data_IF_690549791157
#
_entry.id   IF_690549791157
#
_cell.length_a   1.000
_cell.length_b   1.000
_cell.length_c   1.000
_cell.angle_alpha   90.00
_cell.angle_beta   90.00
_cell.angle_gamma   90.00
#
_symmetry.space_group_name_H-M   'P 1'
#
loop_
_entity.id
_entity.type
_entity.pdbx_description
1 polymer ?
#
# COMPACT_ATOMS: atom_id res chain seq x y z
N UNK A 1 -8.51 9.02 10.59
CA UNK A 1 -7.47 9.78 9.50
C UNK A 1 -7.64 8.41 8.95
N UNK A 2 -7.79 9.36 7.47
CA UNK A 2 -7.94 8.68 6.75
C UNK A 2 -6.74 8.32 5.57
N UNK A 3 -5.98 7.07 5.15
CA UNK A 3 -5.20 6.84 4.73
C UNK A 3 -4.86 6.43 3.03
N UNK A 4 -4.59 7.23 2.35
CA UNK A 4 -4.38 6.75 0.87
C UNK A 4 -3.35 5.65 0.27
N UNK A 5 -3.44 4.76 0.04
CA UNK A 5 -2.40 3.96 -0.18
C UNK A 5 -2.23 3.66 -1.91
N UNK A 6 -1.15 3.80 -2.32
CA UNK A 6 -0.67 3.96 -3.98
C UNK A 6 0.10 3.04 -4.00
N UNK A 7 0.10 1.89 -4.84
CA UNK A 7 1.00 0.87 -5.51
C UNK A 7 1.63 1.17 -6.71
N UNK A 8 2.52 1.99 -6.93
CA UNK A 8 3.26 2.59 -7.96
C UNK A 8 3.58 1.70 -9.39
N UNK A 9 4.02 0.23 -8.86
CA UNK A 9 4.36 -0.82 -9.69
C UNK A 9 2.86 -1.15 -10.64
N UNK A 10 1.71 -1.02 -9.81
CA UNK A 10 0.10 -1.52 -10.17
C UNK A 10 -0.90 -0.24 -10.43
N UNK A 11 -0.82 0.71 -9.87
CA UNK A 11 -1.40 1.87 -10.26
C UNK A 11 -2.71 1.88 -8.88
N UNK A 12 -2.32 0.87 -8.31
CA UNK A 12 -3.94 0.44 -7.26
C UNK A 12 -3.36 1.59 -6.63
N UNK A 13 -4.68 1.88 -6.39
CA UNK A 13 -4.90 3.65 -5.25
C UNK A 13 -6.32 2.79 -4.52
N UNK A 14 -6.11 2.28 -2.72
CA UNK A 14 -6.96 2.24 -2.07
C UNK A 14 -7.14 3.52 -1.21
N UNK A 15 -7.99 3.62 -0.46
CA UNK A 15 -8.47 4.29 0.98
C UNK A 15 -8.88 3.45 2.02
N UNK A 16 -7.91 4.33 3.87
CA UNK A 16 -7.98 2.97 4.21
C UNK A 16 -7.94 3.88 5.67
N UNK A 17 -9.15 3.96 7.03
CA UNK A 17 -8.72 4.32 8.03
C UNK A 17 -8.15 3.67 8.56
N UNK A 18 -7.63 2.63 8.51
CA UNK A 18 -6.63 1.91 9.83
C UNK A 18 -5.24 2.18 9.15
N UNK A 19 -4.29 2.06 10.36
CA UNK A 19 -3.21 1.85 9.96
C UNK A 19 -2.75 0.72 9.63
N UNK A 20 -3.13 -0.53 10.30
CA UNK A 20 -2.86 -1.48 10.61
C UNK A 20 -3.16 -2.01 9.29
N UNK A 21 -4.10 -1.55 8.85
CA UNK A 21 -4.73 -1.88 7.51
C UNK A 21 -3.70 -1.99 6.31
N UNK A 22 -3.25 -0.75 5.98
CA UNK A 22 -2.63 0.00 5.70
C UNK A 22 -0.81 -0.93 5.63
N UNK A 23 -0.58 -1.19 6.63
CA UNK A 23 0.54 -1.92 7.02
C UNK A 23 0.94 -3.29 6.10
N UNK A 24 -0.65 -3.64 6.44
CA UNK A 24 -0.98 -5.47 5.88
C UNK A 24 -1.04 -5.31 4.46
N UNK A 25 -1.89 -4.56 3.94
CA UNK A 25 -2.23 -3.93 2.73
C UNK A 25 -0.85 -4.00 1.83
N UNK A 26 0.50 -3.22 1.98
CA UNK A 26 1.98 -3.45 2.01
C UNK A 26 2.65 -4.54 2.07
N UNK A 27 2.28 -5.37 2.78
CA UNK A 27 3.36 -6.65 3.05
C UNK A 27 2.71 -7.45 2.18
N UNK A 28 1.55 -7.96 2.20
CA UNK A 28 0.41 -9.02 1.69
C UNK A 28 1.17 -8.67 -0.36
N UNK A 29 0.87 -7.19 -0.42
CA UNK A 29 1.27 -6.85 -2.01
C UNK A 29 2.92 -7.13 -2.52
N UNK A 30 4.21 -6.88 -1.59
CA UNK A 30 5.25 -7.36 -1.50
C UNK A 30 5.42 -8.71 -1.23
N UNK A 31 4.73 -9.69 -1.20
CA UNK A 31 5.09 -11.12 -1.31
C UNK A 31 4.36 -11.52 -2.75
N UNK A 32 3.54 -10.86 -3.26
CA UNK A 32 2.87 -11.02 -4.24
C UNK A 32 3.55 -10.81 -5.45
N UNK A 33 4.20 -9.38 -5.63
CA UNK A 33 5.11 -8.88 -6.46
C UNK A 33 6.59 -9.01 -5.66
N UNK A 34 7.05 -10.27 -6.72
CA UNK A 34 8.50 -10.61 -6.10
C UNK A 34 9.90 -9.41 -5.91
N UNK A 35 9.54 -8.34 -5.37
CA UNK A 35 10.03 -7.40 -6.06
C UNK A 35 10.44 -6.55 -4.15
N UNK A 36 11.57 -6.25 -4.01
CA UNK A 36 12.20 -5.32 -2.80
C UNK A 36 12.02 -4.24 -3.88
N UNK A 37 10.46 -3.67 -4.39
CA UNK A 37 10.64 -1.85 -5.10
C UNK A 37 9.07 -1.99 -5.01
N UNK A 38 8.20 -2.27 -3.99
CA UNK A 38 7.11 -1.88 -3.95
C UNK A 38 6.97 -0.42 -3.66
N UNK A 39 6.86 0.53 -4.02
CA UNK A 39 6.84 2.08 -3.62
C UNK A 39 5.57 2.44 -3.29
N UNK A 40 5.06 2.57 -2.37
CA UNK A 40 3.59 3.12 -1.76
C UNK A 40 4.30 4.79 -1.04
N UNK A 41 2.73 4.91 -1.74
CA UNK A 41 2.97 6.52 -0.87
C UNK A 41 1.63 6.86 -0.44
N UNK A 42 1.69 7.33 0.91
CA UNK A 42 0.81 7.23 2.17
C UNK A 42 0.50 9.28 1.92
N UNK A 43 -0.56 9.15 1.75
CA UNK A 43 -1.17 10.32 1.81
C UNK A 43 -2.48 10.50 3.16
N UNK A 44 -1.59 11.31 4.19
CA UNK A 44 -2.60 11.69 4.96
C UNK A 44 -3.67 13.00 4.55
#
# INVERSE_FOLDING_TARGET
MTYTVICIECGLRREMDELDDVLNFREAHKEQYDRHHVEFELIQ
#
